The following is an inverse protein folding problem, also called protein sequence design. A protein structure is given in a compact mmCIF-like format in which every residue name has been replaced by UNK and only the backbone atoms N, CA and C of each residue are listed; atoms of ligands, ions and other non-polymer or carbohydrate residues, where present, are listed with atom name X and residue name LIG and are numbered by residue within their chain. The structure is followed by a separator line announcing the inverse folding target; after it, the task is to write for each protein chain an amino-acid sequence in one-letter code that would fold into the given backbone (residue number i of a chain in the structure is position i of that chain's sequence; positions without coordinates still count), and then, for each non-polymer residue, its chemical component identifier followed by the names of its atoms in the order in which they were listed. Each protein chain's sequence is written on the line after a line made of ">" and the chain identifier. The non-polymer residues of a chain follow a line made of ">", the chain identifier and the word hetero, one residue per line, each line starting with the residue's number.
data_IF_615231973421
#
_entry.id   IF_615231973421
#
_cell.length_a   1.000
_cell.length_b   1.000
_cell.length_c   1.000
_cell.angle_alpha   90.00
_cell.angle_beta   90.00
_cell.angle_gamma   90.00
#
_symmetry.space_group_name_H-M   'P 1'
#
loop_
_entity.id
_entity.type
_entity.pdbx_description
1 polymer ?
#
# COMPACT_ATOMS: atom_id res chain seq x y z
N UNK A 1 21.47 33.31 -42.40
CA UNK A 1 20.03 32.56 -42.55
C UNK A 1 19.58 32.33 -41.45
N UNK A 2 18.13 33.39 -40.63
CA UNK A 2 16.96 33.29 -41.52
C UNK A 2 16.22 32.24 -41.14
N UNK A 3 15.52 32.36 -39.82
CA UNK A 3 14.44 32.22 -39.72
C UNK A 3 13.73 32.49 -38.58
N UNK A 4 12.70 33.42 -38.99
CA UNK A 4 11.60 33.98 -38.07
C UNK A 4 10.55 32.59 -38.02
N UNK A 5 9.36 32.79 -36.88
CA UNK A 5 8.66 32.52 -36.50
C UNK A 5 7.51 32.77 -35.18
N UNK A 6 6.96 33.68 -34.88
CA UNK A 6 5.74 33.82 -34.96
C UNK A 6 5.44 33.42 -33.45
N UNK A 7 5.13 34.07 -32.00
CA UNK A 7 3.77 34.46 -30.99
C UNK A 7 2.29 34.14 -31.69
N UNK A 8 1.51 33.61 -30.97
CA UNK A 8 0.98 33.95 -30.21
C UNK A 8 0.34 32.99 -28.98
N UNK A 9 -0.82 33.42 -28.18
CA UNK A 9 -1.52 34.48 -27.06
C UNK A 9 -2.02 34.07 -25.78
N UNK A 10 -2.12 34.75 -24.94
CA UNK A 10 -2.50 34.63 -23.67
C UNK A 10 -4.69 34.97 -23.96
N UNK A 11 -4.74 34.02 -23.50
CA UNK A 11 -6.27 34.58 -22.80
C UNK A 11 -7.54 33.15 -22.12
N UNK A 12 -7.38 32.94 -20.98
CA UNK A 12 -8.15 33.88 -19.81
C UNK A 12 -10.03 33.41 -20.60
N UNK A 13 -10.59 32.87 -19.34
CA UNK A 13 -12.18 32.02 -19.10
C UNK A 13 -12.61 30.91 -19.46
N UNK A 14 -12.42 30.33 -18.01
CA UNK A 14 -13.92 30.42 -17.31
C UNK A 14 -14.86 29.53 -17.39
N UNK A 15 -15.31 29.30 -16.72
CA UNK A 15 -17.02 28.83 -16.22
C UNK A 15 -17.96 27.80 -16.85
N UNK A 16 -18.84 27.52 -15.86
CA UNK A 16 -20.00 26.89 -15.64
C UNK A 16 -20.27 25.14 -16.24
N UNK A 17 -20.25 24.27 -15.60
CA UNK A 17 -21.75 23.95 -14.80
C UNK A 17 -22.27 23.37 -15.85
N UNK A 18 -22.73 21.61 -15.65
CA UNK A 18 -24.10 21.06 -15.67
C UNK A 18 -23.78 19.31 -16.53
N UNK A 19 -24.10 18.71 -15.45
CA UNK A 19 -24.70 17.57 -15.90
C UNK A 19 -26.64 17.59 -15.40
N UNK A 20 -27.21 16.84 -16.39
CA UNK A 20 -28.13 15.67 -15.52
C UNK A 20 -28.24 14.92 -16.67
N UNK A 21 -28.15 13.47 -15.85
CA UNK A 21 -29.55 12.27 -16.08
C UNK A 21 -31.16 12.94 -16.19
N UNK A 22 -31.72 11.98 -16.81
CA UNK A 22 -33.43 11.98 -16.12
C UNK A 22 -33.67 10.62 -16.16
N UNK A 23 -33.97 10.65 -14.91
CA UNK A 23 -35.16 9.29 -14.13
C UNK A 23 -36.33 9.35 -15.20
N UNK A 24 -37.26 8.08 -15.34
CA UNK A 24 -38.67 8.25 -15.56
C UNK A 24 -39.49 8.13 -15.01
N UNK A 25 -40.58 8.94 -14.57
CA UNK A 25 -41.59 9.00 -14.09
C UNK A 25 -42.53 8.75 -14.68
N UNK A 26 -43.76 7.49 -14.18
CA UNK A 26 -44.71 7.72 -15.02
C UNK A 26 -46.56 8.47 -14.90
N UNK A 27 -47.03 8.61 -15.80
CA UNK A 27 -48.26 8.94 -15.88
C UNK A 27 -49.04 9.17 -17.10
N UNK A 28 -50.30 8.37 -17.49
CA UNK A 28 -51.82 8.34 -17.11
C UNK A 28 -52.71 7.91 -18.15
N UNK A 29 -53.07 7.16 -17.78
CA UNK A 29 -54.92 7.39 -18.60
C UNK A 29 -54.82 7.50 -20.31
N UNK A 30 -55.80 6.62 -20.52
CA UNK A 30 -56.94 7.18 -21.51
C UNK A 30 -57.01 7.21 -22.92
N UNK A 31 -57.56 6.02 -23.89
CA UNK A 31 -58.93 6.24 -24.43
C UNK A 31 -59.40 5.22 -25.14
N UNK A 32 -60.21 4.85 -25.12
CA UNK A 32 -61.35 3.60 -25.82
C UNK A 32 -61.22 4.45 -27.35
N UNK A 33 -61.71 3.27 -28.04
CA UNK A 33 -62.29 3.17 -29.37
C UNK A 33 -62.33 2.20 -29.95
N UNK A 34 -63.04 1.25 -30.50
CA UNK A 34 -63.17 -0.24 -31.27
C UNK A 34 -64.29 0.94 -32.23
N UNK A 35 -64.27 0.45 -33.86
CA UNK A 35 -65.45 -0.49 -34.12
C UNK A 35 -65.08 -2.01 -35.15
N UNK A 36 -65.55 -3.02 -34.79
CA UNK A 36 -66.34 -3.54 -36.23
C UNK A 36 -65.82 -4.68 -37.10
N UNK A 37 -65.70 -5.81 -36.97
CA UNK A 37 -66.29 -6.68 -37.79
C UNK A 37 -66.85 -7.96 -37.42
N UNK A 38 -68.22 -8.37 -38.37
CA UNK A 38 -69.26 -9.42 -38.14
C UNK A 38 -68.58 -10.24 -39.30
N UNK A 39 -68.72 -11.39 -39.17
CA UNK A 39 -68.92 -12.50 -39.69
C UNK A 39 -69.49 -13.93 -39.19
N UNK A 40 -70.72 -14.33 -39.17
CA UNK A 40 -71.86 -15.35 -39.56
C UNK A 40 -70.74 -16.77 -39.20
N UNK A 41 -70.66 -17.48 -38.03
CA UNK A 41 -71.81 -18.70 -37.45
C UNK A 41 -71.63 -19.60 -39.22
N UNK A 42 -71.86 -21.21 -38.68
CA UNK A 42 -72.76 -21.91 -37.59
C UNK A 42 -72.45 -23.16 -36.72
N UNK A 43 -72.99 -23.55 -35.62
CA UNK A 43 -73.84 -24.55 -35.07
C UNK A 43 -72.50 -25.92 -34.89
N UNK A 44 -72.47 -26.56 -33.54
CA UNK A 44 -73.42 -27.34 -33.65
C UNK A 44 -72.64 -28.28 -32.14
N UNK A 45 -73.41 -28.94 -31.05
CA UNK A 45 -73.76 -29.45 -29.95
C UNK A 45 -72.52 -30.26 -29.35
N UNK A 46 -72.25 -30.36 -28.38
CA UNK A 46 -72.47 -31.41 -27.21
C UNK A 46 -72.50 -31.16 -26.05
N UNK A 47 -73.35 -30.98 -24.98
CA UNK A 47 -73.68 -30.91 -23.43
C UNK A 47 -73.06 -32.01 -22.96
N UNK A 48 -71.81 -31.92 -22.21
CA UNK A 48 -71.42 -32.76 -21.29
C UNK A 48 -71.03 -31.70 -20.37
N UNK A 49 -72.06 -31.25 -19.56
CA UNK A 49 -71.83 -31.25 -18.07
C UNK A 49 -71.11 -32.08 -16.69
N UNK A 50 -69.70 -32.35 -17.62
CA UNK A 50 -68.82 -32.94 -16.25
C UNK A 50 -69.21 -32.05 -15.09
N UNK A 51 -69.84 -31.90 -14.31
CA UNK A 51 -69.95 -32.28 -13.06
C UNK A 51 -68.45 -31.78 -12.46
N UNK A 52 -67.81 -30.73 -12.73
CA UNK A 52 -66.07 -30.82 -12.29
C UNK A 52 -66.51 -30.83 -10.81
N UNK A 53 -65.66 -31.86 -10.77
CA UNK A 53 -64.74 -32.77 -9.03
C UNK A 53 -64.66 -31.26 -8.41
N UNK A 54 -65.15 -30.82 -7.82
CA UNK A 54 -64.64 -29.56 -7.22
C UNK A 54 -63.26 -29.85 -6.48
N UNK A 55 -62.24 -29.19 -6.67
CA UNK A 55 -60.60 -29.78 -6.45
C UNK A 55 -61.14 -29.52 -4.92
N UNK A 56 -60.72 -30.85 -4.56
CA UNK A 56 -60.86 -31.11 -3.11
C UNK A 56 -59.36 -30.51 -2.42
N UNK A 57 -60.29 -29.40 -1.62
CA UNK A 57 -59.11 -28.30 -1.32
C UNK A 57 -57.79 -29.04 -0.14
N UNK A 58 -56.67 -28.98 -0.78
CA UNK A 58 -56.08 -29.74 0.20
C UNK A 58 -55.61 -29.19 0.96
N UNK A 59 -56.04 -29.74 2.38
CA UNK A 59 -55.62 -29.36 3.56
C UNK A 59 -54.23 -28.56 3.62
N UNK A 60 -54.43 -26.85 4.01
CA UNK A 60 -53.50 -26.18 3.43
C UNK A 60 -52.57 -26.56 5.05
N UNK A 61 -51.23 -27.21 4.62
CA UNK A 61 -50.14 -27.69 5.46
C UNK A 61 -50.01 -26.68 6.18
N UNK A 62 -50.78 -25.81 7.38
CA UNK A 62 -50.61 -25.08 8.19
C UNK A 62 -49.22 -24.56 8.98
N UNK A 63 -48.93 -25.73 8.96
CA UNK A 63 -47.38 -26.29 9.90
C UNK A 63 -46.26 -25.90 8.45
N UNK A 64 -46.65 -26.38 7.29
CA UNK A 64 -45.09 -26.35 6.37
C UNK A 64 -45.33 -24.44 5.67
N UNK A 65 -46.30 -23.67 6.03
CA UNK A 65 -46.52 -22.38 5.93
C UNK A 65 -45.98 -21.33 6.81
N UNK A 66 -46.19 -21.99 7.75
CA UNK A 66 -45.85 -21.42 9.27
C UNK A 66 -44.01 -21.67 9.46
N UNK A 67 -43.37 -22.87 9.05
CA UNK A 67 -42.14 -22.76 9.11
C UNK A 67 -41.40 -22.02 8.02
N UNK A 68 -41.71 -21.95 6.57
CA UNK A 68 -41.49 -21.11 5.57
C UNK A 68 -41.42 -19.86 5.97
N UNK A 69 -42.24 -19.07 6.39
CA UNK A 69 -42.27 -17.59 6.96
C UNK A 69 -41.20 -17.13 8.29
N UNK A 70 -40.39 -18.66 9.19
CA UNK A 70 -39.84 -18.33 9.83
C UNK A 70 -37.98 -18.52 9.54
N UNK A 71 -38.50 -19.14 8.32
CA UNK A 71 -37.43 -19.75 7.56
C UNK A 71 -36.69 -18.47 7.17
N UNK A 72 -37.68 -17.50 6.37
CA UNK A 72 -37.32 -16.51 5.55
C UNK A 72 -37.30 -15.32 6.17
N UNK A 73 -36.99 -15.27 7.52
CA UNK A 73 -37.16 -14.08 8.50
C UNK A 73 -35.72 -14.75 9.06
N UNK A 74 -35.50 -15.88 9.46
CA UNK A 74 -34.00 -16.44 9.91
C UNK A 74 -32.54 -15.94 8.72
N UNK A 75 -33.09 -16.27 7.38
CA UNK A 75 -32.63 -15.59 6.23
C UNK A 75 -32.02 -14.29 6.18
N UNK A 76 -33.35 -13.52 6.46
CA UNK A 76 -32.61 -12.10 6.21
C UNK A 76 -32.09 -11.47 7.95
N UNK A 77 -32.24 -12.50 8.75
CA UNK A 77 -31.32 -11.91 9.57
C UNK A 77 -29.93 -12.27 9.38
N UNK A 78 -29.76 -13.33 8.85
CA UNK A 78 -28.47 -14.07 9.07
C UNK A 78 -27.58 -13.34 7.57
N UNK A 79 -28.34 -12.75 6.48
CA UNK A 79 -27.49 -12.03 5.87
C UNK A 79 -27.46 -10.38 6.12
N UNK A 80 -28.67 -10.13 7.07
CA UNK A 80 -27.87 -8.82 7.35
C UNK A 80 -26.77 -8.86 8.37
N UNK A 81 -26.35 -9.72 9.57
CA UNK A 81 -25.63 -10.06 10.25
C UNK A 81 -24.44 -10.01 9.62
N UNK A 82 -24.51 -11.06 8.31
CA UNK A 82 -23.13 -11.75 7.96
C UNK A 82 -22.61 -9.97 6.84
N UNK A 83 -23.81 -9.43 6.45
CA UNK A 83 -23.50 -7.77 5.83
C UNK A 83 -22.59 -6.84 6.43
N UNK A 84 -23.37 -7.05 8.32
CA UNK A 84 -22.64 -6.21 9.07
C UNK A 84 -21.14 -6.73 9.28
N UNK A 85 -21.12 -7.67 9.43
CA UNK A 85 -19.88 -8.28 9.89
C UNK A 85 -18.63 -8.08 8.96
N UNK A 86 -19.04 -7.91 7.91
CA UNK A 86 -18.02 -8.42 6.66
C UNK A 86 -18.16 -6.84 6.10
N UNK A 87 -18.67 -5.81 6.71
CA UNK A 87 -18.18 -4.73 6.54
C UNK A 87 -17.27 -4.41 7.67
N UNK A 88 -17.67 -4.67 8.68
CA UNK A 88 -16.81 -4.32 10.46
C UNK A 88 -15.10 -4.91 9.62
N UNK A 89 -14.67 -6.12 8.88
CA UNK A 89 -13.65 -7.02 8.62
C UNK A 89 -12.96 -5.91 7.40
N UNK A 90 -13.90 -5.47 6.80
CA UNK A 90 -13.17 -4.68 5.24
C UNK A 90 -12.58 -3.64 6.11
N UNK A 91 -13.35 -2.79 6.78
CA UNK A 91 -13.15 -1.55 7.05
C UNK A 91 -11.60 -1.83 7.89
N UNK A 92 -11.61 -2.93 8.70
CA UNK A 92 -10.39 -2.79 10.04
C UNK A 92 -9.42 -3.67 8.75
N UNK A 93 -9.28 -4.37 7.45
CA UNK A 93 -8.37 -4.47 6.67
C UNK A 93 -8.03 -3.23 6.38
N UNK A 94 -8.72 -2.36 5.67
CA UNK A 94 -8.95 -1.61 4.81
C UNK A 94 -7.70 -0.45 5.81
N UNK A 95 -7.89 -0.14 6.82
CA UNK A 95 -7.40 0.62 7.95
C UNK A 95 -5.94 0.45 8.15
N UNK A 96 -5.97 -0.76 8.45
CA UNK A 96 -4.51 -1.56 8.55
C UNK A 96 -3.59 -0.99 7.29
N UNK A 97 -4.37 -1.12 5.98
CA UNK A 97 -3.30 -1.32 4.55
C UNK A 97 -2.91 0.42 4.47
N UNK A 98 -3.65 1.43 5.31
CA UNK A 98 -3.47 2.81 5.27
C UNK A 98 -2.58 3.22 6.37
N UNK A 99 -1.92 2.56 7.78
CA UNK A 99 -1.03 3.23 8.29
C UNK A 99 0.53 3.14 7.74
N UNK A 100 0.36 4.22 7.99
CA UNK A 100 2.28 4.74 7.50
C UNK A 100 3.37 4.51 8.92
N UNK A 101 3.37 3.38 9.19
CA UNK A 101 4.60 3.42 10.14
C UNK A 101 5.88 4.02 10.34
N UNK A 102 6.59 4.32 10.81
CA UNK A 102 8.06 4.99 11.15
C UNK A 102 8.59 3.72 11.01
N UNK A 103 9.44 3.75 10.18
CA UNK A 103 10.80 2.10 10.22
C UNK A 103 12.29 2.87 10.32
N UNK A 104 12.93 2.20 10.82
CA UNK A 104 14.43 2.26 10.63
C UNK A 104 14.93 0.94 10.01
N UNK A 105 15.98 1.11 9.11
CA UNK A 105 16.70 -0.21 8.33
C UNK A 105 16.36 -0.86 8.90
N UNK A 106 16.90 -1.43 10.26
CA UNK A 106 16.69 -2.62 10.30
C UNK A 106 15.28 -3.27 11.00
N UNK A 107 14.66 -2.47 11.29
CA UNK A 107 13.16 -2.75 10.88
C UNK A 107 11.99 -3.17 10.22
N UNK A 108 12.83 -2.78 8.79
CA UNK A 108 12.29 -2.67 7.87
C UNK A 108 12.91 -3.88 6.84
N UNK A 109 14.19 -3.96 7.15
CA UNK A 109 14.26 -5.19 6.59
C UNK A 109 13.49 -6.63 7.59
N UNK A 110 13.30 -6.54 8.55
CA UNK A 110 12.62 -7.77 9.74
C UNK A 110 11.15 -7.59 8.87
N UNK A 111 10.40 -6.39 9.24
CA UNK A 111 9.27 -6.85 8.31
C UNK A 111 8.27 -7.01 6.76
N UNK A 112 10.05 -6.94 5.77
CA UNK A 112 9.40 -7.33 4.75
C UNK A 112 10.02 -8.72 4.80
N UNK A 113 10.70 -9.47 5.40
CA UNK A 113 10.91 -10.75 6.04
C UNK A 113 9.37 -11.40 6.02
N UNK A 114 8.76 -10.50 7.24
CA UNK A 114 7.36 -11.07 7.79
C UNK A 114 6.28 -11.07 6.47
N UNK A 115 5.71 -9.83 6.01
CA UNK A 115 5.30 -9.65 5.28
C UNK A 115 5.74 -8.62 4.00
N UNK A 116 5.93 -9.39 2.65
CA UNK A 116 6.47 -8.56 1.35
C UNK A 116 5.05 -8.02 0.99
N UNK A 117 4.23 -7.73 1.53
CA UNK A 117 2.95 -6.74 0.91
C UNK A 117 3.59 -5.46 1.08
N UNK A 118 2.65 -4.62 -0.13
CA UNK A 118 3.19 -3.46 -0.56
C UNK A 118 2.42 -2.21 0.20
N UNK A 119 2.90 -2.40 1.49
CA UNK A 119 2.34 -1.81 2.54
C UNK A 119 3.62 -0.18 2.21
N UNK A 120 2.89 0.92 2.27
CA UNK A 120 3.49 2.46 2.46
C UNK A 120 3.98 2.28 3.91
N UNK A 121 5.51 2.97 3.69
CA UNK A 121 6.19 3.23 4.95
C UNK A 121 7.20 4.25 5.12
N UNK A 122 7.31 4.35 6.28
CA UNK A 122 8.33 5.76 6.35
C UNK A 122 9.68 5.38 6.90
N UNK A 123 10.85 5.50 5.81
CA UNK A 123 11.61 4.67 6.21
C UNK A 123 12.54 5.86 6.90
N UNK A 124 13.26 6.08 8.66
CA UNK A 124 13.88 7.52 8.84
C UNK A 124 15.10 6.85 8.91
N UNK A 125 16.16 7.26 8.84
CA UNK A 125 17.98 7.22 9.25
C UNK A 125 18.61 8.08 8.65
N UNK A 126 19.71 7.81 8.70
CA UNK A 126 20.81 8.70 8.23
C UNK A 126 21.27 8.44 6.83
N UNK A 127 21.65 9.35 6.24
CA UNK A 127 22.38 9.84 4.68
C UNK A 127 23.75 8.63 4.76
N UNK A 128 23.82 7.92 4.28
CA UNK A 128 25.60 7.53 3.97
C UNK A 128 26.52 8.79 3.45
N UNK A 129 27.57 9.08 4.20
CA UNK A 129 28.43 9.75 3.15
C UNK A 129 28.85 8.93 1.82
N UNK A 130 28.80 9.92 0.81
CA UNK A 130 29.16 9.50 -0.42
C UNK A 130 28.52 8.70 -0.84
N UNK A 131 27.35 7.87 -0.13
CA UNK A 131 26.39 7.12 -1.02
C UNK A 131 25.48 7.41 -1.82
N UNK A 132 24.93 9.48 -2.76
CA UNK A 132 24.37 9.79 -3.07
C UNK A 132 25.34 9.62 -4.22
N UNK A 133 24.45 9.00 -5.88
CA UNK A 133 24.54 8.58 -6.72
C UNK A 133 23.01 8.94 -8.05
N UNK A 134 23.58 9.95 -9.27
CA UNK A 134 22.77 10.25 -10.05
C UNK A 134 22.94 9.07 -11.29
N UNK A 135 22.26 7.95 -11.35
CA UNK A 135 22.61 6.73 -12.18
C UNK A 135 22.80 7.46 -14.04
N UNK A 136 21.88 8.37 -14.33
CA UNK A 136 21.83 8.57 -15.62
C UNK A 136 21.73 10.38 -15.49
N UNK A 137 22.30 11.29 -16.21
CA UNK A 137 22.40 12.73 -16.48
C UNK A 137 21.32 13.01 -17.15
N UNK A 138 20.58 12.48 -17.38
CA UNK A 138 19.13 12.78 -18.39
C UNK A 138 18.09 12.22 -17.64
N UNK A 139 18.09 11.13 -16.39
CA UNK A 139 16.55 10.65 -15.65
C UNK A 139 17.01 11.35 -14.41
N UNK A 140 15.93 11.81 -13.99
CA UNK A 140 15.90 12.58 -13.03
C UNK A 140 15.67 11.37 -11.32
N UNK A 141 16.52 10.22 -11.76
CA UNK A 141 16.38 9.05 -10.70
C UNK A 141 17.54 9.20 -9.95
N UNK A 142 17.39 9.21 -8.65
CA UNK A 142 18.55 9.52 -7.48
C UNK A 142 18.87 8.10 -6.85
N UNK A 143 19.75 7.48 -6.69
CA UNK A 143 19.77 6.62 -5.65
C UNK A 143 20.79 7.10 -4.15
N UNK A 144 21.04 6.21 -2.82
CA UNK A 144 21.20 6.69 -1.58
C UNK A 144 21.01 5.74 -0.99
N UNK A 145 22.02 5.96 -0.08
CA UNK A 145 21.53 4.84 1.22
C UNK A 145 21.35 5.22 2.48
N UNK A 146 20.21 4.56 2.95
CA UNK A 146 19.85 4.92 4.30
C UNK A 146 20.56 4.36 5.43
N UNK A 147 21.12 4.37 6.41
CA UNK A 147 21.37 3.97 7.53
C UNK A 147 20.75 3.78 8.59
N UNK A 148 20.69 3.56 9.74
CA UNK A 148 20.64 3.02 11.47
C UNK A 148 22.17 3.14 12.03
N UNK A 149 23.16 3.15 11.47
CA UNK A 149 24.32 2.62 12.04
C UNK A 149 25.04 0.92 12.21
N UNK A 150 23.47 0.42 12.32
CA UNK A 150 23.73 -1.18 11.94
C UNK A 150 23.36 -1.90 10.97
N UNK A 151 22.52 -1.26 10.03
CA UNK A 151 21.73 -1.68 8.70
C UNK A 151 21.81 -0.87 7.89
N UNK A 152 22.44 -1.52 6.26
CA UNK A 152 22.00 0.33 5.05
C UNK A 152 20.81 -0.98 4.11
N UNK A 153 20.26 0.41 3.95
CA UNK A 153 19.26 -0.03 2.98
C UNK A 153 19.03 0.93 1.61
N UNK A 154 18.91 0.49 0.27
CA UNK A 154 19.47 1.23 -0.39
C UNK A 154 17.60 1.70 -0.73
N UNK A 155 18.01 2.93 -1.40
CA UNK A 155 16.69 4.15 -1.62
C UNK A 155 16.87 4.16 -3.40
N UNK A 156 16.07 4.11 -3.84
CA UNK A 156 15.66 4.93 -5.08
C UNK A 156 14.72 5.84 -4.73
N UNK A 157 14.95 7.04 -5.65
CA UNK A 157 13.94 8.35 -5.46
C UNK A 157 13.85 8.58 -7.17
N UNK A 158 12.89 9.02 -7.48
CA UNK A 158 12.57 9.59 -8.54
C UNK A 158 11.93 11.37 -8.40
N UNK A 159 12.66 12.29 -8.82
CA UNK A 159 13.05 13.86 -8.71
C UNK A 159 13.67 14.55 -8.06
N UNK A 160 13.79 15.64 -7.95
CA UNK A 160 14.70 16.57 -7.22
C UNK A 160 14.84 16.44 -5.83
N UNK A 161 15.94 16.05 -5.30
CA UNK A 161 16.01 16.23 -3.67
C UNK A 161 15.74 17.57 -3.04
N UNK A 162 14.95 17.40 -1.66
CA UNK A 162 15.42 18.73 -1.64
C UNK A 162 16.68 19.17 -0.98
N UNK A 163 16.36 20.80 -1.17
CA UNK A 163 17.70 21.72 -0.33
C UNK A 163 18.87 21.16 0.55
N UNK A 164 17.88 20.78 1.34
CA UNK A 164 18.23 20.55 2.96
C UNK A 164 18.48 18.88 3.18
N UNK A 165 18.38 18.53 1.81
CA UNK A 165 19.13 16.92 1.75
C UNK A 165 20.52 17.43 1.79
N UNK A 166 21.49 16.42 2.67
CA UNK A 166 22.67 16.51 2.79
C UNK A 166 23.11 15.42 3.39
N UNK A 167 24.14 14.47 3.07
CA UNK A 167 25.00 13.55 3.73
C UNK A 167 25.25 13.59 5.56
N UNK A 168 25.42 12.45 6.00
CA UNK A 168 25.09 12.71 7.17
C UNK A 168 24.57 12.70 8.23
N UNK A 169 23.71 13.55 7.36
CA UNK A 169 22.26 13.89 8.29
C UNK A 169 20.75 12.61 8.26
N UNK A 170 19.82 13.16 9.28
CA UNK A 170 18.59 12.55 9.34
C UNK A 170 17.77 12.46 8.11
N UNK A 171 17.36 11.79 7.74
CA UNK A 171 16.14 11.75 6.60
C UNK A 171 15.39 10.87 6.78
N UNK A 172 13.68 11.44 5.99
CA UNK A 172 12.74 10.38 6.32
C UNK A 172 12.16 10.28 4.90
N UNK A 173 12.18 9.08 4.26
CA UNK A 173 11.92 8.85 2.81
C UNK A 173 10.64 8.12 3.25
N UNK A 174 9.14 8.06 1.95
CA UNK A 174 8.34 7.63 2.08
C UNK A 174 8.30 6.99 1.28
N UNK A 175 8.08 5.83 1.21
CA UNK A 175 8.02 5.00 -0.14
C UNK A 175 7.32 3.65 -0.06
N UNK A 176 7.63 2.69 -1.07
CA UNK A 176 7.61 1.05 -0.82
C UNK A 176 8.77 0.10 -0.61
N UNK A 177 8.83 -1.15 -0.26
CA UNK A 177 9.72 -2.05 0.09
C UNK A 177 9.35 -2.83 -1.43
N UNK A 178 10.32 -3.12 -1.62
CA UNK A 178 10.06 -4.07 -3.06
C UNK A 178 11.78 -5.07 -2.95
N UNK A 179 11.30 -6.31 -3.42
CA UNK A 179 12.23 -7.44 -3.35
C UNK A 179 13.67 -6.76 -4.38
N UNK A 180 14.64 -7.01 -4.12
CA UNK A 180 15.65 -6.80 -5.00
C UNK A 180 15.76 -7.80 -6.16
N UNK A 181 15.16 -7.95 -6.48
CA UNK A 181 15.68 -8.49 -8.34
C UNK A 181 16.69 -9.23 -8.47
N UNK A 182 17.06 -9.90 -8.93
CA UNK A 182 18.55 -10.40 -9.39
C UNK A 182 18.76 -9.49 -10.32
N UNK A 183 17.88 -9.36 -11.43
CA UNK A 183 18.14 -8.12 -12.71
C UNK A 183 18.63 -7.10 -12.18
N UNK A 184 18.08 -6.02 -11.29
CA UNK A 184 18.52 -4.81 -10.68
C UNK A 184 19.66 -5.41 -9.84
N UNK A 185 19.95 -6.26 -9.17
CA UNK A 185 21.37 -6.38 -8.40
C UNK A 185 22.57 -6.60 -9.62
N UNK A 186 22.14 -7.19 -11.08
CA UNK A 186 23.25 -6.66 -12.15
C UNK A 186 23.43 -5.22 -12.40
N UNK A 187 22.45 -4.49 -12.77
CA UNK A 187 22.45 -3.10 -12.95
C UNK A 187 23.06 -2.20 -12.11
N UNK A 188 22.84 -2.61 -10.62
CA UNK A 188 23.56 -1.91 -9.76
C UNK A 188 25.12 -2.44 -8.86
N UNK A 189 25.66 -3.56 -9.52
CA UNK A 189 26.94 -4.46 -9.04
C UNK A 189 27.82 -3.59 -10.04
N UNK A 190 27.75 -2.62 -10.84
CA UNK A 190 28.79 -1.82 -11.31
C UNK A 190 28.80 -0.10 -10.52
N UNK A 191 27.91 0.17 -9.81
CA UNK A 191 27.74 1.37 -8.79
C UNK A 191 28.41 0.90 -7.39
N UNK A 192 29.13 2.37 -7.29
CA UNK A 192 29.77 2.54 -5.79
C UNK A 192 28.96 2.16 -4.90
N UNK A 193 27.42 2.82 -4.73
CA UNK A 193 26.23 3.01 -4.13
C UNK A 193 25.77 1.23 -3.59
N UNK A 194 25.67 0.64 -4.40
CA UNK A 194 25.34 -0.58 -3.84
C UNK A 194 26.40 -1.84 -2.87
N UNK A 195 27.65 -1.60 -3.03
CA UNK A 195 28.87 -1.90 -2.54
C UNK A 195 28.52 -1.32 -1.07
N UNK A 196 28.04 -0.52 -0.84
CA UNK A 196 28.06 0.59 0.49
C UNK A 196 26.59 -0.03 1.09
N UNK A 197 25.70 -0.49 0.76
CA UNK A 197 24.73 -1.16 1.18
C UNK A 197 24.97 -2.47 1.90
N UNK A 198 25.05 -2.80 2.83
CA UNK A 198 25.04 -4.04 3.45
C UNK A 198 23.83 -5.15 3.19
N UNK A 199 24.12 -6.15 2.37
CA UNK A 199 23.11 -6.99 2.04
C UNK A 199 21.67 -7.32 2.52
N UNK A 200 21.37 -6.33 1.63
CA UNK A 200 19.99 -6.20 1.58
C UNK A 200 19.14 -6.87 0.29
N UNK A 201 18.30 -7.81 1.01
CA UNK A 201 17.29 -8.17 -0.17
C UNK A 201 16.20 -7.49 -0.65
N UNK A 202 16.52 -6.18 -0.49
CA UNK A 202 15.41 -5.85 -0.41
C UNK A 202 15.61 -4.22 -0.73
N UNK A 203 15.33 -3.28 -1.74
CA UNK A 203 15.16 -1.63 -1.75
C UNK A 203 13.90 -1.02 -1.86
N UNK A 204 14.18 0.23 -1.51
CA UNK A 204 12.96 1.45 -1.20
C UNK A 204 12.51 1.87 -2.51
N UNK A 205 11.67 1.77 -3.00
CA UNK A 205 11.53 2.64 -4.17
C UNK A 205 10.70 3.81 -3.16
N UNK A 206 10.89 4.82 -3.01
CA UNK A 206 10.91 6.85 -2.62
C UNK A 206 9.91 6.91 -3.30
N UNK A 207 9.08 7.81 -2.74
CA UNK A 207 8.30 8.41 -3.34
C UNK A 207 8.02 9.68 -3.37
N UNK A 208 8.81 9.94 -1.58
CA UNK A 208 8.90 11.71 -1.03
C UNK A 208 9.94 11.28 -0.16
N UNK A 209 11.20 12.72 -0.32
CA UNK A 209 12.24 12.42 0.57
C UNK A 209 11.64 13.81 1.41
N UNK A 210 11.59 13.47 2.91
CA UNK A 210 11.36 14.41 3.77
C UNK A 210 12.96 14.68 4.56
N UNK A 211 13.66 15.71 4.03
CA UNK A 211 15.40 16.53 4.96
C UNK A 211 14.55 17.61 5.72
N UNK A 212 13.92 17.00 7.18
CA UNK A 212 14.18 18.23 8.09
C UNK A 212 15.17 18.12 8.85
N UNK A 213 16.07 19.05 9.04
CA UNK A 213 17.22 18.70 9.94
C UNK A 213 17.07 19.14 11.10
N UNK A 214 15.53 18.82 11.64
CA UNK A 214 15.55 19.19 13.09
C UNK A 214 14.87 18.25 13.99
N UNK A 215 15.43 17.89 15.32
CA UNK A 215 15.58 16.75 16.16
C UNK A 215 13.98 16.76 16.51
N UNK A 216 13.34 17.64 16.46
CA UNK A 216 11.57 17.74 16.11
C UNK A 216 11.22 17.08 15.16
N UNK A 217 11.65 16.44 14.42
CA UNK A 217 11.08 15.87 13.18
C UNK A 217 11.39 14.60 13.10
N UNK A 218 12.72 14.07 13.79
CA UNK A 218 12.85 12.60 13.42
C UNK A 218 11.75 11.73 14.91
N UNK A 219 10.73 11.06 14.54
CA UNK A 219 9.82 10.18 15.74
C UNK A 219 11.27 9.47 15.96
N UNK A 220 10.34 9.55 17.70
CA UNK A 220 10.82 9.05 18.67
C UNK A 220 11.59 7.62 18.60
N UNK A 221 10.71 6.93 17.75
CA UNK A 221 10.87 5.75 17.36
C UNK A 221 12.45 5.48 16.82
N UNK A 222 12.42 5.87 16.04
CA UNK A 222 13.97 5.91 15.03
C UNK A 222 15.02 6.74 15.83
N UNK A 223 14.33 7.82 16.36
CA UNK A 223 15.67 8.56 17.63
C UNK A 223 16.39 8.00 18.27
N UNK A 224 15.29 6.98 19.08
CA UNK A 224 15.81 6.17 19.84
C UNK A 224 16.40 4.86 19.50
N UNK A 225 16.12 3.74 18.18
CA UNK A 225 16.94 3.41 17.35
C UNK A 225 18.34 3.60 17.47
N UNK A 226 18.61 4.78 16.67
CA UNK A 226 19.42 5.46 16.24
C UNK A 226 20.63 5.16 17.71
N UNK A 227 20.00 6.31 18.49
CA UNK A 227 20.78 6.13 19.86
C UNK A 227 21.24 4.86 20.42
N UNK A 228 20.36 3.71 20.53
CA UNK A 228 20.59 2.37 21.30
C UNK A 228 21.68 1.78 20.14
N UNK A 229 21.93 1.84 19.21
CA UNK A 229 23.04 1.17 18.28
C UNK A 229 24.17 1.91 18.21
N UNK A 230 24.31 3.48 18.49
CA UNK A 230 25.51 4.28 19.10
C UNK A 230 26.11 3.88 19.74
N UNK A 231 25.32 3.15 21.32
CA UNK A 231 25.37 2.97 22.05
C UNK A 231 26.11 1.62 22.32
N UNK A 232 25.58 0.52 21.73
CA UNK A 232 26.10 -0.59 20.94
C UNK A 232 27.52 -0.62 20.74
N UNK A 233 27.68 0.11 19.76
CA UNK A 233 28.56 0.46 18.39
C UNK A 233 29.89 0.97 19.67
N UNK A 234 29.28 1.80 20.23
CA UNK A 234 30.28 2.44 21.75
C UNK A 234 30.99 1.43 22.50
N UNK A 235 30.19 0.60 22.89
CA UNK A 235 30.24 -0.42 24.07
C UNK A 235 31.50 -1.71 23.22
N UNK A 236 31.00 -1.87 21.86
CA UNK A 236 31.50 -2.80 21.36
C UNK A 236 33.33 -2.41 20.86
N UNK A 237 33.22 -1.26 20.61
CA UNK A 237 34.38 -0.44 20.68
C UNK A 237 34.96 -0.62 22.25
N UNK A 238 34.58 -0.70 23.35
CA UNK A 238 35.15 -0.15 24.42
C UNK A 238 35.69 -1.44 24.79
N UNK A 239 34.60 -2.51 24.45
CA UNK A 239 34.97 -3.79 24.91
C UNK A 239 36.39 -4.29 24.00
N UNK A 240 36.11 -4.14 22.59
CA UNK A 240 36.97 -4.14 21.58
C UNK A 240 38.74 -3.80 21.88
N UNK A 241 38.52 -2.66 22.69
CA UNK A 241 40.28 -1.69 23.25
C UNK A 241 40.32 -2.56 24.30
N UNK A 242 39.66 -2.54 25.15
CA UNK A 242 39.83 -3.75 25.93
C UNK A 242 40.19 -5.01 26.23
N UNK A 243 40.02 -5.44 25.42
CA UNK A 243 40.25 -6.86 24.61
C UNK A 243 42.06 -6.96 23.65
N UNK A 244 42.30 -5.89 23.26
CA UNK A 244 43.72 -5.04 22.51
C UNK A 244 44.13 -4.93 23.44
N UNK A 245 44.18 -4.29 24.48
CA UNK A 245 44.84 -3.90 25.69
C UNK A 245 45.33 -5.19 26.07
N UNK A 246 44.57 -6.58 26.78
CA UNK A 246 44.58 -7.51 27.44
C UNK A 246 45.59 -7.99 26.92
N UNK A 247 45.32 -8.21 25.00
CA UNK A 247 46.37 -8.90 24.12
C UNK A 247 47.62 -8.27 24.05
N UNK A 248 47.54 -7.55 24.37
CA UNK A 248 49.08 -6.33 24.13
C UNK A 248 49.92 -6.76 25.07
N UNK A 249 48.96 -6.77 26.52
CA UNK A 249 49.70 -7.21 27.88
C UNK A 249 50.10 -8.67 27.83
N UNK A 250 49.63 -9.33 26.88
CA UNK A 250 49.74 -10.81 26.93
C UNK A 250 51.18 -11.12 26.60
N UNK A 251 51.30 -10.30 25.21
CA UNK A 251 52.45 -11.01 24.18
C UNK A 251 53.59 -9.77 25.05
N UNK A 252 53.73 -8.84 25.74
CA UNK A 252 54.79 -8.22 25.95
C UNK A 252 55.62 -9.04 27.46
N UNK A 253 54.98 -10.03 27.72
CA UNK A 253 55.11 -11.40 29.47
C UNK A 253 56.14 -12.08 28.59
N UNK A 254 55.73 -12.82 27.20
CA UNK A 254 56.06 -13.94 26.44
C UNK A 254 58.04 -13.54 25.68
N UNK A 255 57.57 -12.17 25.61
CA UNK A 255 59.21 -11.62 24.94
C UNK A 255 60.56 -11.67 25.84
N UNK A 256 60.31 -11.77 27.06
CA UNK A 256 61.21 -11.79 27.89
C UNK A 256 61.95 -13.01 28.66
N UNK A 257 61.25 -14.03 27.92
CA UNK A 257 62.12 -15.56 28.42
C UNK A 257 62.50 -16.00 27.71
N UNK A 258 63.12 -15.03 26.30
CA UNK A 258 64.13 -15.85 25.59
C UNK A 258 65.30 -15.28 25.21
N UNK A 259 65.56 -14.51 26.50
CA UNK A 259 67.38 -14.15 26.23
C UNK A 259 68.09 -14.50 27.48
N UNK A 260 67.20 -15.52 28.22
CA UNK A 260 68.63 -15.88 28.92
C UNK A 260 69.30 -17.42 29.05
#
# INVERSE_FOLDING_TARGET
>A
MAFSRLLPSRRLLSALLHTPTPTPTPAAHVTRAAPFAPFLQPARFFSATRRGAAPRQRAADIGARARQLQSRRLWTYALTFGCAAGFVVTVLATFQDQLVFYLTPTDALARFASDPSKTRCRLGGLVLEGSVAHPSSSSSEIEFVVTDLVTDVLVRYEGALPDLFREGHSVVVEGFLKPLTDDLRADCAGRKVSDKAREGECFLRGTEVLAKHDEKYMPKEVGEAIERNKKQIEAEAAAAAAEETATAAAVAVDGTKASS
#
